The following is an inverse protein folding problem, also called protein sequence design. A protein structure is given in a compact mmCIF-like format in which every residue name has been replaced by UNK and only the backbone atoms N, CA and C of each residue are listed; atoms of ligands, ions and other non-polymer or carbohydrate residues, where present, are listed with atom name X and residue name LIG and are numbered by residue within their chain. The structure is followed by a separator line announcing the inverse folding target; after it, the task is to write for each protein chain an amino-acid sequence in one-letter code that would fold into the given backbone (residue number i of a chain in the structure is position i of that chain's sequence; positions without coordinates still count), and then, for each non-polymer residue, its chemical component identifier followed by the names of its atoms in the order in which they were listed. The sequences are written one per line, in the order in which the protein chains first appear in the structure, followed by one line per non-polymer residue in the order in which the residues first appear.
data_IF_238657904172
#
_entry.id   IF_238657904172
#
_cell.length_a   1.000
_cell.length_b   1.000
_cell.length_c   1.000
_cell.angle_alpha   90.00
_cell.angle_beta   90.00
_cell.angle_gamma   90.00
#
_symmetry.space_group_name_H-M   'P 1'
#
loop_
_entity.id
_entity.type
_entity.pdbx_description
1 polymer ?
#
# COMPACT_ATOMS: atom_id res chain seq x y z
N UNK A 1 -69.70 47.80 -2.77
CA UNK A 1 -69.19 46.56 -2.04
C UNK A 1 -68.24 46.10 -2.85
N UNK A 2 -66.96 47.03 -2.18
CA UNK A 2 -65.77 46.33 -3.01
C UNK A 2 -64.98 45.00 -2.52
N UNK A 3 -65.00 44.08 -3.59
CA UNK A 3 -64.40 42.87 -2.92
C UNK A 3 -62.36 43.11 -2.65
N UNK A 4 -62.20 43.33 -2.01
CA UNK A 4 -60.49 43.83 -1.46
C UNK A 4 -60.20 41.46 -1.64
N UNK A 5 -59.28 41.32 -2.74
CA UNK A 5 -58.70 40.20 -3.13
C UNK A 5 -57.36 40.16 -1.96
N UNK A 6 -57.14 39.53 -1.15
CA UNK A 6 -55.99 39.05 -0.51
C UNK A 6 -55.05 38.19 -0.99
N UNK A 7 -53.99 38.56 -2.06
CA UNK A 7 -52.80 37.35 -2.46
C UNK A 7 -51.63 37.40 -1.24
N UNK A 8 -51.65 35.97 -0.73
CA UNK A 8 -50.52 35.59 0.00
C UNK A 8 -49.86 35.15 -0.76
N UNK A 9 -48.38 36.48 -0.98
CA UNK A 9 -47.44 35.98 -1.33
C UNK A 9 -46.34 34.32 -0.71
N UNK A 10 -46.53 32.93 -0.77
CA UNK A 10 -45.80 32.12 0.14
C UNK A 10 -44.26 32.54 -0.37
N UNK A 11 -43.25 33.26 0.06
CA UNK A 11 -42.00 33.26 0.32
C UNK A 11 -41.36 31.71 0.58
N UNK A 12 -40.93 30.75 -0.51
CA UNK A 12 -40.18 29.41 -0.39
C UNK A 12 -38.71 30.03 -0.18
N UNK A 13 -38.46 29.93 0.88
CA UNK A 13 -37.41 30.18 1.50
C UNK A 13 -36.24 28.81 1.06
N UNK A 14 -36.25 28.26 0.04
CA UNK A 14 -34.49 27.61 -0.12
C UNK A 14 -33.54 27.51 0.51
N UNK A 15 -33.59 26.74 1.40
CA UNK A 15 -32.13 26.47 2.81
C UNK A 15 -31.40 25.95 1.78
N UNK A 16 -30.04 26.16 1.23
CA UNK A 16 -29.32 25.43 0.34
C UNK A 16 -28.53 25.03 1.63
N UNK A 17 -28.81 23.73 1.49
CA UNK A 17 -27.34 22.95 2.15
C UNK A 17 -26.37 22.85 1.65
N UNK A 18 -25.82 23.81 1.92
CA UNK A 18 -24.37 24.13 1.62
C UNK A 18 -23.46 22.42 2.01
N UNK A 19 -23.55 21.45 1.25
CA UNK A 19 -22.72 20.24 1.54
C UNK A 19 -21.15 20.21 1.61
N UNK A 20 -21.10 20.42 2.90
CA UNK A 20 -19.50 20.40 3.12
C UNK A 20 -18.40 19.53 2.12
N UNK A 21 -18.19 19.65 0.71
CA UNK A 21 -16.78 19.23 0.47
C UNK A 21 -16.14 18.95 0.95
N UNK A 22 -15.91 17.21 1.01
CA UNK A 22 -14.50 17.03 1.92
C UNK A 22 -13.16 17.59 1.31
N UNK A 23 -12.70 17.90 1.93
CA UNK A 23 -11.12 18.69 1.30
C UNK A 23 -10.75 17.54 0.88
N UNK A 24 -10.39 17.98 -0.26
CA UNK A 24 -9.13 17.06 -0.87
C UNK A 24 -7.76 16.76 -0.53
N UNK A 25 -7.35 15.59 -0.27
CA UNK A 25 -5.85 15.61 0.42
C UNK A 25 -5.51 14.39 -0.46
N UNK A 26 -4.10 15.01 -1.06
CA UNK A 26 -2.52 14.07 -1.51
C UNK A 26 -2.02 13.39 -0.46
N UNK A 27 -1.49 12.29 -0.66
CA UNK A 27 -0.61 11.88 -0.82
C UNK A 27 0.52 11.01 -1.59
N UNK A 28 1.25 10.77 -1.68
CA UNK A 28 2.70 9.97 -1.77
C UNK A 28 3.07 8.64 -1.64
N UNK A 29 2.43 7.61 -1.98
CA UNK A 29 2.97 6.37 -1.84
C UNK A 29 3.62 5.43 -2.07
N UNK A 30 4.49 4.77 -1.93
CA UNK A 30 5.27 4.07 -2.03
C UNK A 30 5.07 2.14 -2.06
N UNK A 31 5.26 1.43 -2.63
CA UNK A 31 5.84 0.27 -2.65
C UNK A 31 6.86 -0.61 -3.30
N UNK A 32 7.80 -1.17 -2.08
CA UNK A 32 8.86 -1.50 -2.20
C UNK A 32 9.40 -2.82 -2.14
N UNK A 33 9.54 -3.97 -2.97
CA UNK A 33 10.22 -4.82 -2.15
C UNK A 33 11.66 -5.18 -1.76
N UNK A 34 11.96 -4.56 -0.39
CA UNK A 34 13.50 -4.37 0.03
C UNK A 34 14.56 -5.70 0.22
N UNK A 35 14.52 -7.14 -0.39
CA UNK A 35 15.31 -7.73 -0.33
C UNK A 35 15.62 -7.97 1.17
N UNK A 36 14.63 -7.99 2.02
CA UNK A 36 15.32 -8.63 3.43
C UNK A 36 16.27 -6.89 3.69
N UNK A 37 16.49 -6.10 3.16
CA UNK A 37 17.11 -4.83 3.65
C UNK A 37 19.00 -5.45 3.24
N UNK A 38 18.76 -6.56 2.28
CA UNK A 38 20.64 -6.79 2.54
C UNK A 38 20.59 -7.84 0.76
N UNK A 39 19.66 -7.57 0.12
CA UNK A 39 20.30 -8.35 -1.48
C UNK A 39 21.41 -8.13 -1.76
N UNK A 40 21.89 -7.48 -1.73
CA UNK A 40 23.43 -6.83 -2.51
C UNK A 40 24.70 -6.77 -1.75
N UNK A 41 24.36 -6.53 -0.23
CA UNK A 41 25.30 -5.73 0.33
C UNK A 41 25.00 -5.09 1.65
N UNK A 42 25.59 -5.94 2.24
CA UNK A 42 25.20 -5.66 3.88
C UNK A 42 23.96 -5.29 4.30
N UNK A 43 23.93 -4.24 5.03
CA UNK A 43 22.24 -3.90 5.65
C UNK A 43 22.22 -2.31 4.41
N UNK A 44 20.92 -2.91 3.74
CA UNK A 44 20.81 -1.17 2.76
C UNK A 44 19.73 -1.02 3.87
N UNK A 45 19.14 -0.50 5.01
CA UNK A 45 18.31 0.36 5.53
C UNK A 45 18.67 1.91 5.45
N UNK A 46 19.84 2.29 5.32
CA UNK A 46 19.92 3.20 4.99
C UNK A 46 19.76 3.76 3.46
N UNK A 47 19.77 2.94 2.96
CA UNK A 47 20.10 3.14 0.96
C UNK A 47 18.36 3.22 1.11
N UNK A 48 17.63 2.64 2.00
CA UNK A 48 15.70 2.47 1.41
C UNK A 48 15.61 3.76 1.96
N UNK A 49 16.14 4.21 3.43
CA UNK A 49 15.59 5.66 3.90
C UNK A 49 15.87 6.56 3.26
N UNK A 50 17.02 6.86 2.64
CA UNK A 50 17.24 7.87 1.44
C UNK A 50 16.13 7.73 0.68
N UNK A 51 16.20 6.32 -0.20
CA UNK A 51 14.92 6.46 -1.21
C UNK A 51 13.84 6.98 -0.79
N UNK A 52 12.82 6.46 0.19
CA UNK A 52 11.89 7.15 0.64
C UNK A 52 12.19 8.13 1.01
N UNK A 53 13.08 8.84 1.46
CA UNK A 53 13.00 10.61 1.41
C UNK A 53 13.16 11.37 0.11
N UNK A 54 14.08 10.35 -0.41
CA UNK A 54 13.87 11.68 -1.90
C UNK A 54 12.82 11.77 -2.67
N UNK A 55 11.74 10.13 -2.43
CA UNK A 55 10.56 10.47 -3.17
C UNK A 55 9.55 11.00 -2.14
N UNK A 56 9.79 11.47 -1.12
CA UNK A 56 8.64 12.38 -0.41
C UNK A 56 7.57 11.53 0.24
N UNK A 57 7.72 10.18 0.33
CA UNK A 57 6.42 9.31 0.69
C UNK A 57 5.84 9.71 1.89
N UNK A 58 4.95 9.87 1.73
CA UNK A 58 3.90 9.98 2.87
C UNK A 58 3.91 8.48 3.41
N UNK A 59 3.64 7.17 3.38
CA UNK A 59 3.86 6.57 3.51
C UNK A 59 4.47 4.90 2.57
N UNK A 60 4.31 3.88 3.07
CA UNK A 60 5.11 2.83 2.59
C UNK A 60 4.72 1.38 2.95
N UNK A 61 4.86 0.85 1.76
CA UNK A 61 4.36 -1.07 1.80
C UNK A 61 5.31 -1.47 2.02
N UNK A 62 6.57 -2.69 2.30
CA UNK A 62 7.05 -3.18 2.26
C UNK A 62 7.47 -4.67 2.15
N UNK A 63 7.93 -5.25 1.24
CA UNK A 63 8.07 -6.78 1.35
C UNK A 63 9.48 -7.11 1.04
N UNK A 64 9.63 -8.34 1.97
CA UNK A 64 10.89 -8.93 2.22
C UNK A 64 11.45 -8.37 3.50
N UNK A 65 10.75 -8.00 4.80
CA UNK A 65 11.33 -7.75 5.64
C UNK A 65 11.50 -9.34 6.83
N UNK A 66 12.34 -8.75 7.56
CA UNK A 66 13.06 -9.51 8.37
C UNK A 66 12.86 -8.60 9.92
N UNK A 67 12.25 -9.59 10.73
CA UNK A 67 12.19 -9.06 11.81
C UNK A 67 13.01 -10.18 13.02
N UNK A 68 13.86 -9.79 13.68
CA UNK A 68 15.08 -10.33 14.69
C UNK A 68 15.74 -11.59 14.39
N UNK A 69 15.70 -11.89 12.71
CA UNK A 69 16.24 -12.60 12.09
C UNK A 69 17.72 -12.82 11.60
N UNK A 70 18.69 -14.07 12.30
CA UNK A 70 19.74 -14.37 12.42
C UNK A 70 20.71 -14.36 11.11
N UNK A 71 20.15 -14.22 9.73
CA UNK A 71 20.57 -13.77 8.56
C UNK A 71 20.56 -12.32 8.59
N UNK A 72 20.37 -11.37 9.20
CA UNK A 72 20.16 -10.15 9.13
C UNK A 72 20.97 -9.55 10.55
N UNK A 73 21.00 -10.15 11.20
CA UNK A 73 21.90 -9.90 12.30
C UNK A 73 21.19 -9.81 13.71
N UNK A 74 19.92 -10.12 14.08
CA UNK A 74 19.09 -10.33 14.39
C UNK A 74 18.28 -9.03 14.80
N UNK A 75 18.43 -7.95 13.79
CA UNK A 75 17.85 -6.75 13.70
C UNK A 75 16.21 -6.85 13.50
N UNK A 76 15.35 -5.84 14.15
CA UNK A 76 14.33 -5.59 13.56
C UNK A 76 14.31 -4.57 12.23
N UNK A 77 14.27 -4.74 12.00
CA UNK A 77 14.69 -3.97 10.59
C UNK A 77 13.26 -2.87 9.82
N UNK A 78 12.04 -3.07 10.04
CA UNK A 78 11.21 -2.11 10.21
C UNK A 78 11.37 -1.28 11.28
N UNK A 79 11.20 -1.62 12.37
CA UNK A 79 11.76 -0.57 13.36
C UNK A 79 12.54 0.42 13.38
N UNK A 80 14.12 -0.46 12.83
CA UNK A 80 14.97 0.36 12.50
C UNK A 80 15.13 1.42 11.70
N UNK A 81 14.40 0.98 10.31
CA UNK A 81 13.95 2.05 8.76
C UNK A 81 13.36 3.14 10.10
N UNK A 82 11.86 2.86 10.71
CA UNK A 82 11.33 4.21 11.24
C UNK A 82 11.99 5.04 12.03
N UNK A 83 12.83 4.30 12.95
CA UNK A 83 13.86 5.32 14.03
C UNK A 83 14.69 6.18 12.43
N UNK A 84 15.03 5.78 11.63
CA UNK A 84 16.18 6.50 10.94
C UNK A 84 15.18 7.99 9.78
N UNK A 85 13.50 7.50 9.88
CA UNK A 85 12.90 8.06 9.24
C UNK A 85 12.43 9.14 10.06
N UNK A 86 13.09 9.67 10.98
CA UNK A 86 12.22 9.95 12.42
C UNK A 86 10.94 9.99 12.77
N UNK A 87 11.16 8.99 13.44
CA UNK A 87 9.69 8.40 14.67
C UNK A 87 8.12 8.29 13.72
N UNK A 88 8.87 7.26 12.05
CA UNK A 88 7.89 7.18 11.70
C UNK A 88 7.50 5.90 12.12
N UNK A 89 5.66 5.94 11.99
CA UNK A 89 5.01 5.02 12.52
C UNK A 89 5.30 3.29 11.78
N UNK A 90 4.76 2.30 12.38
CA UNK A 90 5.26 1.40 11.47
C UNK A 90 4.29 0.08 11.98
N UNK A 91 3.76 -0.65 11.47
CA UNK A 91 3.33 -2.27 11.50
C UNK A 91 4.04 -3.26 11.01
N UNK A 92 4.54 -3.96 11.24
CA UNK A 92 4.80 -5.54 11.10
C UNK A 92 3.98 -6.95 10.72
N UNK A 93 3.54 -7.20 9.97
CA UNK A 93 3.43 -8.62 10.04
C UNK A 93 4.36 -9.73 9.63
N UNK A 94 4.67 -10.94 10.68
CA UNK A 94 5.16 -11.74 10.50
C UNK A 94 4.22 -12.76 9.47
N UNK A 95 4.61 -13.17 8.38
CA UNK A 95 4.20 -14.46 7.90
C UNK A 95 4.77 -15.76 7.90
N UNK A 96 6.05 -16.25 8.45
CA UNK A 96 6.26 -17.28 8.98
C UNK A 96 7.61 -17.09 10.04
N UNK A 97 7.83 -17.75 10.94
CA UNK A 97 9.34 -17.75 11.41
C UNK A 97 10.33 -17.87 10.64
N UNK A 98 11.57 -17.64 10.62
CA UNK A 98 12.40 -17.63 10.04
C UNK A 98 14.04 -17.34 10.50
N UNK A 99 15.00 -18.32 10.77
CA UNK A 99 16.12 -18.36 11.36
C UNK A 99 16.44 -17.23 12.57
N UNK A 100 15.24 -18.32 13.31
CA UNK A 100 15.45 -17.86 14.86
C UNK A 100 14.46 -15.97 15.05
N UNK A 101 13.93 -15.42 14.03
CA UNK A 101 13.02 -14.45 14.03
C UNK A 101 12.21 -14.65 13.45
N UNK A 102 11.07 -14.04 12.45
CA UNK A 102 10.31 -13.71 11.67
C UNK A 102 10.36 -13.42 10.31
N UNK A 103 9.72 -13.30 9.61
CA UNK A 103 10.15 -12.88 7.97
C UNK A 103 8.62 -12.39 7.47
N UNK A 104 8.36 -11.69 6.74
CA UNK A 104 7.07 -11.20 6.70
C UNK A 104 7.18 -9.87 5.62
N UNK A 105 6.19 -9.13 5.83
CA UNK A 105 5.77 -7.82 5.44
C UNK A 105 5.36 -6.35 6.43
N UNK A 106 5.90 -5.22 5.66
CA UNK A 106 5.11 -4.23 6.60
C UNK A 106 4.73 -2.81 6.08
N UNK A 107 4.22 -2.36 7.11
CA UNK A 107 3.71 -0.51 6.19
C UNK A 107 4.75 0.32 7.26
N UNK A 108 4.67 1.20 6.84
CA UNK A 108 5.06 2.64 7.07
C UNK A 108 4.84 3.83 6.83
N UNK A 109 4.88 4.71 7.67
CA UNK A 109 4.12 6.42 7.10
C UNK A 109 4.55 7.14 8.33
N UNK A 110 4.36 8.22 7.82
CA UNK A 110 4.95 9.71 8.52
C UNK A 110 4.52 10.01 9.54
N UNK A 111 5.10 10.42 10.65
CA UNK A 111 4.49 11.15 11.98
C UNK A 111 2.92 11.64 11.48
N UNK A 112 3.14 12.83 10.75
CA UNK A 112 1.95 13.28 10.31
C UNK A 112 0.76 12.41 9.86
N UNK A 113 0.74 11.12 10.12
CA UNK A 113 -0.40 10.11 9.61
C UNK A 113 -0.29 9.59 10.62
N UNK A 114 -1.60 9.67 11.55
CA UNK A 114 -1.84 9.21 12.73
C UNK A 114 -2.60 7.84 12.21
N UNK A 115 -1.75 6.50 13.28
CA UNK A 115 -2.52 5.20 12.87
C UNK A 115 -3.52 5.33 13.99
N UNK A 116 -4.36 4.27 13.31
CA UNK A 116 -6.38 4.37 14.28
C UNK A 116 -6.04 3.12 14.43
N UNK A 117 -5.36 1.99 13.70
CA UNK A 117 -5.71 0.99 13.74
C UNK A 117 -4.91 0.02 12.83
N UNK A 118 -4.17 -1.33 13.02
CA UNK A 118 -3.43 -2.43 12.62
C UNK A 118 -3.79 -3.51 12.56
N UNK A 119 -3.40 -4.40 11.29
CA UNK A 119 -4.22 -5.67 11.45
C UNK A 119 -3.65 -6.68 10.61
N UNK A 120 -3.27 -7.37 11.32
CA UNK A 120 -2.41 -8.95 10.28
C UNK A 120 -3.47 -9.87 9.77
N UNK A 121 -3.48 -10.40 8.67
CA UNK A 121 -4.34 -10.86 7.59
C UNK A 121 -3.46 -12.37 7.46
N UNK A 122 -3.59 -13.40 7.62
CA UNK A 122 -2.83 -14.49 7.45
C UNK A 122 -3.56 -15.27 6.03
N UNK A 123 -2.69 -15.65 5.38
CA UNK A 123 -3.37 -15.76 3.64
C UNK A 123 -2.48 -17.53 3.26
N UNK A 124 -3.22 -17.73 3.07
CA UNK A 124 -3.58 -19.87 2.94
C UNK A 124 -2.18 -19.89 1.57
N UNK A 125 -1.63 -20.90 2.65
CA UNK A 125 -0.44 -21.57 1.69
C UNK A 125 -0.75 -22.19 0.67
N UNK A 126 -2.01 -22.87 0.76
CA UNK A 126 -2.12 -24.18 -0.62
C UNK A 126 -1.35 -24.80 -0.94
N UNK A 127 -0.74 -25.01 -2.15
CA UNK A 127 0.41 -25.69 -2.78
C UNK A 127 1.70 -24.83 -3.37
N UNK A 128 1.65 -23.50 -1.85
CA UNK A 128 2.81 -22.58 -2.42
C UNK A 128 3.92 -22.93 -1.45
N UNK A 129 4.89 -22.35 -1.72
CA UNK A 129 6.23 -22.24 -1.44
C UNK A 129 6.62 -21.93 0.20
N UNK A 130 6.18 -20.34 0.61
CA UNK A 130 5.89 -19.72 1.83
C UNK A 130 4.82 -19.55 2.32
N UNK A 131 4.38 -19.30 3.29
CA UNK A 131 3.35 -18.94 4.64
C UNK A 131 3.22 -17.46 4.20
N UNK A 132 2.20 -16.80 3.61
CA UNK A 132 2.02 -15.21 3.39
C UNK A 132 1.25 -14.75 3.96
N UNK A 133 1.42 -13.01 4.46
CA UNK A 133 0.03 -12.38 5.25
C UNK A 133 0.33 -11.39 4.55
N UNK A 134 -0.62 -10.22 5.06
CA UNK A 134 -0.60 -8.65 5.10
C UNK A 134 -0.46 -8.18 6.09
N UNK A 135 0.14 -6.82 5.95
CA UNK A 135 0.00 -5.82 7.01
C UNK A 135 -0.74 -4.88 7.15
N UNK A 136 -1.61 -4.61 7.30
CA UNK A 136 -2.66 -3.68 7.72
C UNK A 136 -2.45 -2.61 8.73
N UNK A 137 -2.81 -1.07 8.11
CA UNK A 137 -2.58 0.37 8.89
C UNK A 137 -3.75 1.08 8.24
N UNK A 138 -4.78 1.53 8.97
CA UNK A 138 -5.82 2.67 8.84
C UNK A 138 -5.37 3.49 9.66
N UNK A 139 -5.29 4.66 8.67
CA UNK A 139 -5.33 6.17 8.83
C UNK A 139 -6.80 7.14 8.90
N UNK A 140 -6.69 8.04 9.17
CA UNK A 140 -7.48 8.90 8.80
C UNK A 140 -8.40 8.89 7.69
N UNK A 141 -7.79 9.42 6.07
CA UNK A 141 -8.22 8.92 5.31
C UNK A 141 -8.21 8.09 4.15
N UNK A 142 -7.21 7.03 4.70
CA UNK A 142 -7.52 5.39 4.14
C UNK A 142 -6.89 4.49 4.99
N UNK A 143 -7.02 3.07 3.95
CA UNK A 143 -6.35 1.82 4.51
C UNK A 143 -5.03 2.12 3.75
N UNK A 144 -3.98 1.57 4.51
CA UNK A 144 -2.96 1.12 3.44
C UNK A 144 -2.22 -0.88 4.18
N UNK A 145 -2.56 -1.34 3.06
CA UNK A 145 -2.35 -3.00 2.90
C UNK A 145 -0.76 -3.28 2.33
N UNK A 146 -0.11 -4.06 3.02
CA UNK A 146 1.06 -4.56 2.32
C UNK A 146 1.02 -5.82 1.98
N UNK A 147 1.15 -6.28 1.47
CA UNK A 147 1.51 -7.78 0.76
C UNK A 147 2.36 -8.12 0.00
N UNK A 148 2.94 -9.94 -0.13
CA UNK A 148 3.65 -10.42 -0.92
C UNK A 148 3.39 -11.90 -1.03
N UNK A 149 2.86 -11.79 -2.28
CA UNK A 149 1.85 -13.24 -2.88
C UNK A 149 3.11 -14.31 -2.82
N UNK A 150 2.59 -15.87 -2.62
CA UNK A 150 2.99 -16.87 -3.37
C UNK A 150 3.70 -16.86 -4.71
N UNK A 151 4.23 -17.67 -5.50
CA UNK A 151 4.80 -17.78 -6.59
C UNK A 151 3.57 -19.25 -7.66
N UNK A 152 2.76 -19.46 -6.68
CA UNK A 152 2.02 -20.40 -7.53
C UNK A 152 1.03 -19.82 -7.93
N UNK A 153 0.10 -20.16 -9.11
CA UNK A 153 -1.15 -19.55 -9.26
C UNK A 153 -2.38 -19.48 -8.53
N UNK A 154 -2.01 -20.74 -8.00
CA UNK A 154 -2.96 -21.35 -7.00
C UNK A 154 -3.28 -20.72 -5.52
N UNK A 155 -2.01 -20.88 -5.43
CA UNK A 155 -2.13 -19.53 -4.19
C UNK A 155 -2.15 -18.54 -3.95
N UNK A 156 -1.45 -17.73 -5.27
CA UNK A 156 -2.40 -16.51 -5.53
C UNK A 156 -3.65 -16.00 -5.29
N UNK A 157 -4.39 -17.08 -6.17
CA UNK A 157 -6.04 -16.96 -6.15
C UNK A 157 -6.17 -17.07 -4.80
N UNK A 158 -5.96 -17.93 -4.44
CA UNK A 158 -6.30 -18.32 -2.98
C UNK A 158 -6.30 -17.12 -1.42
N UNK A 159 -5.15 -16.73 -1.31
CA UNK A 159 -4.57 -15.44 -1.05
C UNK A 159 -5.42 -13.83 -1.64
N UNK A 160 -5.80 -13.69 -2.73
CA UNK A 160 -6.28 -12.56 -3.14
C UNK A 160 -8.10 -12.77 -2.94
N UNK A 161 -8.65 -14.07 -2.84
CA UNK A 161 -10.13 -14.66 -2.13
C UNK A 161 -9.98 -14.03 -0.90
N UNK A 162 -8.78 -14.74 -0.01
CA UNK A 162 -9.04 -14.43 0.93
C UNK A 162 -8.54 -12.86 1.97
N UNK A 163 -8.11 -11.61 0.81
CA UNK A 163 -7.57 -9.93 1.19
C UNK A 163 -9.39 -9.92 0.93
N UNK A 164 -9.70 -10.28 -0.19
CA UNK A 164 -11.14 -9.90 -0.80
C UNK A 164 -12.18 -10.31 0.34
N UNK A 165 -12.13 -11.44 0.88
CA UNK A 165 -12.90 -11.74 1.99
C UNK A 165 -13.19 -10.79 3.06
N UNK A 166 -11.56 -10.74 3.34
CA UNK A 166 -11.46 -10.36 4.78
C UNK A 166 -12.08 -8.28 4.38
N UNK A 167 -11.67 -8.26 3.40
CA UNK A 167 -11.73 -6.40 3.33
C UNK A 167 -13.45 -6.18 3.21
N UNK A 168 -14.24 -7.60 2.46
CA UNK A 168 -15.62 -7.07 2.24
C UNK A 168 -16.59 -7.56 3.44
N UNK A 169 -15.45 -8.09 4.80
CA UNK A 169 -16.36 -8.51 5.92
C UNK A 169 -15.96 -7.08 7.35
N UNK A 170 -14.41 -6.97 6.89
CA UNK A 170 -14.18 -5.61 7.87
C UNK A 170 -14.72 -4.40 7.53
N UNK A 171 -14.59 -3.65 6.16
CA UNK A 171 -14.85 -2.83 5.39
C UNK A 171 -15.89 -2.40 5.23
N UNK A 172 -16.89 -3.43 5.32
CA UNK A 172 -18.58 -3.28 4.73
C UNK A 172 -18.99 -2.30 5.18
N UNK A 173 -19.63 -1.16 3.87
CA UNK A 173 -19.77 0.06 4.64
C UNK A 173 -18.90 1.63 4.62
N UNK A 174 -17.47 0.88 5.13
CA UNK A 174 -16.80 2.29 5.27
C UNK A 174 -16.49 2.52 4.11
N UNK A 175 -16.28 4.03 4.37
CA UNK A 175 -15.74 5.32 3.26
C UNK A 175 -14.17 5.75 3.09
N UNK A 176 -13.46 4.62 3.53
CA UNK A 176 -12.21 4.90 3.31
C UNK A 176 -11.47 3.99 1.83
N UNK A 177 -10.87 4.51 1.14
CA UNK A 177 -10.45 4.22 -0.11
C UNK A 177 -9.11 3.25 1.09
N UNK A 178 -9.18 1.57 0.61
CA UNK A 178 -8.58 0.70 0.62
C UNK A 178 -7.17 0.59 -0.42
N UNK A 179 -6.16 1.01 0.02
CA UNK A 179 -4.72 0.66 -0.62
C UNK A 179 -3.82 -0.77 -0.64
N UNK A 180 -3.73 -1.48 -1.94
CA UNK A 180 -3.08 -3.12 -1.56
C UNK A 180 -1.66 -2.61 -2.26
N UNK A 181 -0.54 -2.32 -1.69
CA UNK A 181 0.43 -2.58 -2.57
C UNK A 181 1.76 -4.05 -1.85
N UNK A 182 2.36 -4.44 -3.28
CA UNK A 182 3.08 -5.49 -2.70
C UNK A 182 3.21 -6.04 -4.20
N UNK A 183 4.83 -7.27 -3.88
CA UNK A 183 4.99 -8.07 -4.95
C UNK A 183 3.69 -9.07 -4.89
N UNK A 184 3.60 -8.98 -6.15
CA UNK A 184 2.24 -10.09 -6.48
C UNK A 184 2.92 -11.33 -6.79
N UNK A 185 4.57 -11.59 -7.60
CA UNK A 185 4.75 -12.38 -8.46
C UNK A 185 3.98 -13.22 -9.55
N UNK A 186 3.49 -11.85 -10.32
CA UNK A 186 2.47 -12.39 -11.23
C UNK A 186 2.49 -11.01 -12.19
N UNK A 187 2.47 -11.86 -13.41
CA UNK A 187 2.84 -10.75 -14.13
C UNK A 187 0.84 -9.86 -14.97
N UNK A 188 1.24 -8.68 -15.35
CA UNK A 188 -0.06 -8.31 -15.94
C UNK A 188 -1.04 -8.79 -16.33
N UNK A 189 -0.11 -9.86 -17.24
CA UNK A 189 -1.68 -10.70 -18.01
C UNK A 189 -2.12 -12.12 -17.25
N UNK A 190 -1.93 -12.33 -16.00
CA UNK A 190 -2.05 -13.61 -15.44
C UNK A 190 -3.37 -13.52 -14.63
N UNK A 191 -3.81 -14.74 -14.64
CA UNK A 191 -5.33 -14.95 -13.94
C UNK A 191 -5.43 -14.43 -12.65
N UNK A 192 -4.44 -14.50 -11.75
CA UNK A 192 -4.27 -13.85 -10.63
C UNK A 192 -4.45 -12.26 -10.82
N UNK A 193 -3.58 -11.70 -11.33
CA UNK A 193 -4.03 -9.97 -11.60
C UNK A 193 -5.46 -9.43 -12.49
N UNK A 194 -5.99 -10.28 -13.35
CA UNK A 194 -7.37 -10.60 -13.87
C UNK A 194 -7.93 -10.40 -12.72
N UNK A 195 -8.30 -11.65 -11.47
CA UNK A 195 -9.11 -11.41 -10.65
C UNK A 195 -8.89 -10.73 -9.93
N UNK A 196 -7.53 -10.13 -9.31
CA UNK A 196 -7.62 -8.61 -8.68
C UNK A 196 -8.55 -7.63 -9.07
N UNK A 197 -8.42 -7.36 -10.49
CA UNK A 197 -8.98 -6.30 -10.93
C UNK A 197 -10.32 -6.22 -11.64
N UNK A 198 -11.29 -7.92 -10.44
CA UNK A 198 -12.50 -7.78 -10.57
C UNK A 198 -13.29 -6.87 -9.59
N UNK A 199 -12.58 -6.50 -8.28
CA UNK A 199 -12.88 -6.00 -7.32
C UNK A 199 -12.08 -4.27 -6.79
N UNK A 200 -10.48 -4.18 -7.53
CA UNK A 200 -9.63 -3.22 -7.56
C UNK A 200 -9.20 -2.94 -8.61
N UNK A 201 -9.03 -1.25 -8.48
CA UNK A 201 -8.79 -1.22 -9.48
C UNK A 201 -7.18 -0.35 -9.44
N UNK A 202 -6.13 -1.17 -10.51
CA UNK A 202 -5.06 -1.07 -10.46
C UNK A 202 -4.45 0.75 -10.83
N UNK A 203 -3.74 1.05 -10.12
CA UNK A 203 -3.11 2.19 -10.23
C UNK A 203 -1.41 2.71 -10.52
N UNK A 204 -1.27 1.52 -10.93
CA UNK A 204 0.28 2.01 -10.98
C UNK A 204 0.73 1.61 -12.97
N UNK A 205 1.42 2.10 -13.01
CA UNK A 205 1.59 1.76 -15.12
C UNK A 205 2.54 0.18 -14.97
N UNK A 206 2.17 -0.34 -16.10
CA UNK A 206 2.81 -1.67 -16.53
C UNK A 206 3.77 -1.95 -16.70
N UNK A 207 4.96 -1.12 -16.05
CA UNK A 207 6.34 -1.30 -16.65
C UNK A 207 7.45 -2.37 -15.53
N UNK A 208 8.46 -2.56 -15.86
CA UNK A 208 9.01 -3.33 -15.45
C UNK A 208 9.80 -2.69 -13.79
N UNK A 209 9.60 -3.54 -12.41
CA UNK A 209 10.06 -3.24 -11.66
C UNK A 209 11.17 -4.38 -10.61
N UNK A 210 11.48 -5.45 -11.57
CA UNK A 210 12.13 -6.57 -11.45
C UNK A 210 12.94 -6.94 -12.74
N UNK A 211 14.38 -7.38 -12.47
CA UNK A 211 15.52 -7.30 -11.52
C UNK A 211 15.78 -5.53 -11.84
N UNK A 212 15.68 -5.00 -10.78
CA UNK A 212 16.64 -3.57 -10.04
C UNK A 212 17.12 -3.25 -11.52
N UNK A 213 18.60 -3.73 -11.39
CA UNK A 213 19.79 -3.68 -12.30
C UNK A 213 19.70 -3.31 -13.89
N UNK A 214 18.55 -4.56 -14.33
CA UNK A 214 18.10 -4.47 -15.55
C UNK A 214 16.18 -4.66 -15.54
N UNK A 215 15.82 -3.95 -15.57
CA UNK A 215 14.33 -4.29 -15.45
C UNK A 215 13.57 -5.02 -16.61
N UNK A 216 12.54 -6.55 -16.56
CA UNK A 216 12.39 -6.84 -17.45
C UNK A 216 11.06 -7.60 -17.02
N UNK A 217 10.48 -7.41 -15.25
CA UNK A 217 9.15 -7.88 -15.11
C UNK A 217 8.33 -6.84 -14.41
N UNK A 218 7.42 -7.02 -14.97
CA UNK A 218 6.45 -6.28 -14.18
C UNK A 218 5.22 -7.22 -12.95
N UNK A 219 5.62 -6.67 -11.16
CA UNK A 219 5.50 -7.62 -10.40
C UNK A 219 5.13 -6.98 -9.13
N UNK A 220 5.79 -5.97 -9.10
CA UNK A 220 4.85 -4.78 -7.92
C UNK A 220 3.86 -4.42 -8.77
N UNK A 221 2.78 -4.11 -7.97
CA UNK A 221 2.02 -3.09 -8.03
C UNK A 221 0.49 -2.60 -6.74
N UNK A 222 0.36 -1.34 -7.03
CA UNK A 222 -0.81 -0.80 -6.38
C UNK A 222 -1.69 -0.93 -6.78
N UNK A 223 -3.15 -1.01 -6.11
CA UNK A 223 -4.06 -1.19 -6.37
C UNK A 223 -5.33 -0.31 -5.30
N UNK A 224 -6.61 -0.45 -5.51
CA UNK A 224 -7.10 0.77 -4.40
C UNK A 224 -8.84 -0.08 -4.76
N UNK A 225 -9.33 -0.18 -3.52
CA UNK A 225 -10.93 -0.39 -3.63
C UNK A 225 -11.42 1.27 -2.92
N UNK A 226 -11.89 2.33 -4.12
CA UNK A 226 -12.11 3.63 -3.49
C UNK A 226 -13.21 3.87 -2.37
N UNK A 227 -13.86 2.75 -2.27
CA UNK A 227 -15.36 2.42 -1.10
C UNK A 227 -16.11 3.71 -1.25
N UNK A 228 -16.68 4.49 -2.14
CA UNK A 228 -17.37 5.56 -2.58
C UNK A 228 -16.62 7.22 -2.62
N UNK A 229 -15.44 6.75 -2.65
CA UNK A 229 -14.25 8.14 -2.35
C UNK A 229 -14.33 8.25 -3.75
N UNK A 230 -14.02 9.66 -4.52
CA UNK A 230 -12.96 9.58 -5.56
C UNK A 230 -11.22 9.64 -5.06
N UNK A 231 -10.62 8.70 -5.99
CA UNK A 231 -9.27 8.21 -5.72
C UNK A 231 -9.00 8.73 -7.31
N UNK A 232 -8.32 10.27 -7.42
CA UNK A 232 -7.51 10.38 -8.16
C UNK A 232 -5.87 10.08 -8.54
N UNK A 233 -4.93 9.46 -9.53
CA UNK A 233 -3.71 9.09 -9.43
C UNK A 233 -3.28 10.66 -10.61
N UNK A 234 -2.56 11.42 -9.89
CA UNK A 234 -1.66 12.92 -10.51
C UNK A 234 -0.42 12.44 -11.00
N UNK A 235 0.11 11.33 -10.43
CA UNK A 235 1.55 10.52 -10.99
C UNK A 235 1.31 9.41 -10.84
N UNK A 236 2.15 8.62 -11.50
CA UNK A 236 2.86 7.38 -10.78
C UNK A 236 3.66 6.98 -11.77
N UNK A 237 4.96 6.48 -11.37
CA UNK A 237 5.85 5.90 -11.93
C UNK A 237 6.89 4.81 -11.19
N UNK A 238 7.75 4.36 -11.74
CA UNK A 238 9.00 3.36 -11.50
C UNK A 238 9.96 3.76 -11.43
N UNK A 239 10.64 4.54 -10.69
CA UNK A 239 12.07 5.17 -10.93
C UNK A 239 13.07 4.20 -11.07
N UNK A 240 14.06 4.48 -12.26
CA UNK A 240 15.10 3.44 -12.61
C UNK A 240 16.57 4.01 -12.06
N UNK A 241 16.48 5.09 -11.43
CA UNK A 241 17.49 6.41 -10.88
C UNK A 241 16.93 7.00 -10.13
N UNK A 242 17.99 7.56 -9.29
CA UNK A 242 17.54 8.69 -7.98
C UNK A 242 19.19 9.59 -7.96
N UNK A 243 18.87 10.60 -7.52
CA UNK A 243 20.48 11.56 -7.20
C UNK A 243 20.94 11.31 -5.86
N UNK A 244 20.30 10.74 -5.24
CA UNK A 244 21.56 10.43 -3.61
C UNK A 244 21.24 8.56 -3.43
N UNK A 245 20.98 7.83 -4.58
CA UNK A 245 21.02 6.51 -4.54
C UNK A 245 20.80 6.12 -5.46
N UNK A 246 21.86 4.67 -5.62
CA UNK A 246 21.95 3.96 -6.56
C UNK A 246 20.89 2.57 -5.92
N UNK A 247 19.60 2.86 -7.23
CA UNK A 247 18.44 1.79 -7.26
C UNK A 247 19.15 0.46 -7.16
N UNK A 248 20.13 -0.04 -8.21
CA UNK A 248 20.45 -1.14 -8.23
C UNK A 248 21.26 -1.88 -7.33
N UNK A 249 21.60 -1.38 -6.20
CA UNK A 249 22.33 -1.50 -5.07
C UNK A 249 21.37 -1.71 -4.21
N UNK A 250 20.28 -0.73 -3.95
CA UNK A 250 19.08 -0.66 -2.51
C UNK A 250 18.57 -2.01 -3.10
N UNK A 251 18.24 -2.45 -3.66
CA UNK A 251 17.08 -4.10 -3.37
C UNK A 251 17.44 -4.42 -4.94
N UNK A 252 16.60 -5.63 -5.24
CA UNK A 252 16.89 -6.15 -6.47
C UNK A 252 15.46 -5.83 -7.04
N UNK A 253 14.50 -4.95 -6.45
CA UNK A 253 13.37 -4.25 -7.08
C UNK A 253 13.49 -2.87 -7.01
N UNK A 254 12.87 -1.72 -7.84
CA UNK A 254 12.56 -0.75 -8.00
C UNK A 254 11.16 -0.31 -7.51
N UNK A 255 11.22 0.71 -6.66
CA UNK A 255 10.27 1.30 -5.92
C UNK A 255 8.99 1.50 -6.77
N UNK A 256 7.96 1.09 -6.81
CA UNK A 256 6.64 2.07 -7.05
C UNK A 256 6.11 2.97 -6.62
N UNK A 257 5.85 3.71 -7.41
CA UNK A 257 5.62 5.65 -6.62
C UNK A 257 4.25 5.88 -7.29
N UNK A 258 3.59 6.08 -6.25
CA UNK A 258 1.97 6.52 -6.82
C UNK A 258 1.77 7.94 -5.90
N UNK A 259 1.30 9.40 -6.36
CA UNK A 259 0.73 10.21 -5.76
C UNK A 259 -0.30 10.58 -6.18
N UNK A 260 -1.66 10.12 -4.95
CA UNK A 260 -3.01 10.05 -4.94
C UNK A 260 -3.86 11.28 -4.34
N UNK A 261 -4.47 11.88 -4.91
CA UNK A 261 -5.72 12.76 -4.44
C UNK A 261 -7.21 12.31 -3.85
N UNK A 262 -7.11 12.26 -2.88
CA UNK A 262 -8.78 11.59 -2.28
C UNK A 262 -9.44 12.80 -1.53
N UNK A 263 -11.06 12.50 -2.41
CA UNK A 263 -12.25 13.37 -2.11
C UNK A 263 -12.87 13.01 -1.25
#
# INVERSE_FOLDING_TARGET
MRNVSRLFLFALILCGVMACQPKAVKYTLVQYNVGAFKKYDGSSIDAIARVVKELKADAVTFNEVDSCSRRTGSVDQLKVFAESMGDWSQFYAAAMPFRGGAYGVGVAASAALKVLRTDKIALPKLNGYEPRAVALAEYEDFVLCSTHLDLTLESQIGQIEAINHYVDSVYAGCNKPIFIGGDFNALPESESIKLMQQTWQLLTPLTFSFPAPAPSRCIDYVFVRPNGREVSVEAASIPVTLQNVDLSTASDHLPVVLTVTIK
#
